data_IF_578881899784
#
_entry.id   IF_578881899784
#
_cell.length_a   1.000
_cell.length_b   1.000
_cell.length_c   1.000
_cell.angle_alpha   90.00
_cell.angle_beta   90.00
_cell.angle_gamma   90.00
#
_symmetry.space_group_name_H-M   'P 1'
#
loop_
_entity.id
_entity.type
_entity.pdbx_description
1 polymer ?
#
# COMPACT_ATOMS: atom_id res chain seq x y z
N UNK A 1 2.91 -4.08 12.14
CA UNK A 1 3.33 -3.23 11.50
C UNK A 1 4.21 -2.98 11.49
N UNK A 2 5.20 -2.23 10.15
CA UNK A 2 6.50 -2.35 9.45
C UNK A 2 7.25 -1.51 10.74
N UNK A 3 8.24 -1.65 11.50
CA UNK A 3 9.49 -0.57 11.81
C UNK A 3 10.10 -0.08 11.14
N UNK A 4 11.01 0.91 11.24
CA UNK A 4 11.27 2.23 10.36
C UNK A 4 12.55 1.59 9.33
N UNK A 5 12.97 0.59 9.81
CA UNK A 5 14.14 -0.40 8.98
C UNK A 5 13.59 -1.14 8.25
N UNK A 6 12.31 -1.48 8.74
CA UNK A 6 12.16 -2.82 7.64
C UNK A 6 11.21 -1.79 6.51
N UNK A 7 10.61 -0.65 6.83
CA UNK A 7 9.77 -0.01 6.24
C UNK A 7 10.46 0.95 5.08
N UNK A 8 11.79 0.76 5.21
CA UNK A 8 12.91 1.52 4.35
C UNK A 8 12.63 0.55 3.28
N UNK A 9 13.19 -1.03 3.46
CA UNK A 9 13.83 -1.87 3.03
C UNK A 9 12.34 -2.52 2.46
N UNK A 10 11.55 -2.15 2.47
CA UNK A 10 10.19 -2.62 1.93
C UNK A 10 9.83 -1.39 0.87
N UNK A 11 10.13 0.07 1.32
CA UNK A 11 9.82 0.47 -0.14
C UNK A 11 10.71 0.70 -1.27
N UNK A 12 12.03 0.17 -1.09
CA UNK A 12 13.01 -0.04 -2.02
C UNK A 12 12.74 -1.08 -2.61
N UNK A 13 12.36 -2.38 -2.04
CA UNK A 13 11.59 -3.84 -2.65
C UNK A 13 10.61 -3.18 -3.92
N UNK A 14 9.61 -2.63 -3.17
CA UNK A 14 8.24 -2.49 -4.13
C UNK A 14 8.52 -1.55 -5.00
N UNK A 15 9.35 -0.48 -4.87
CA UNK A 15 9.97 0.68 -6.13
C UNK A 15 10.39 -0.21 -7.21
N UNK A 16 12.06 -1.36 -6.84
CA UNK A 16 12.72 -1.77 -8.04
C UNK A 16 11.48 -2.71 -8.60
N UNK A 17 10.51 -3.86 -7.79
CA UNK A 17 9.97 -4.55 -7.87
C UNK A 17 8.79 -3.82 -9.49
N UNK A 18 8.13 -2.88 -8.90
CA UNK A 18 7.22 -1.91 -9.95
C UNK A 18 7.40 -1.12 -10.92
N UNK A 19 8.84 -1.20 -10.81
CA UNK A 19 9.59 -0.26 -12.01
C UNK A 19 9.29 -0.50 -13.38
N UNK A 20 8.78 -1.32 -14.22
CA UNK A 20 7.95 -1.60 -15.14
C UNK A 20 7.48 -0.96 -15.21
N UNK A 21 6.43 -1.25 -14.57
CA UNK A 21 4.78 -0.46 -14.40
C UNK A 21 4.35 1.09 -13.94
N UNK A 22 5.84 0.98 -13.58
CA UNK A 22 6.00 2.79 -13.33
C UNK A 22 6.17 3.52 -14.38
N UNK A 23 7.15 2.83 -15.24
CA UNK A 23 7.91 3.67 -16.69
C UNK A 23 7.15 4.19 -17.79
N UNK A 24 5.72 3.67 -17.75
CA UNK A 24 4.75 4.34 -19.05
C UNK A 24 3.78 5.57 -18.53
N UNK A 25 4.17 5.75 -17.06
CA UNK A 25 3.23 6.58 -16.07
C UNK A 25 3.77 7.98 -16.16
N UNK A 26 3.19 9.19 -15.98
CA UNK A 26 3.75 10.37 -15.93
C UNK A 26 3.50 10.25 -14.47
N UNK A 27 5.19 10.75 -13.75
CA UNK A 27 5.24 11.44 -12.38
C UNK A 27 4.44 11.84 -11.42
N UNK A 28 4.49 13.24 -12.69
CA UNK A 28 3.83 14.29 -11.81
C UNK A 28 2.30 14.31 -11.41
N UNK A 29 1.30 13.42 -12.43
CA UNK A 29 0.11 13.43 -12.13
C UNK A 29 -0.23 11.89 -12.28
N UNK A 30 0.24 11.25 -12.67
CA UNK A 30 -0.30 9.90 -12.18
C UNK A 30 0.33 8.69 -10.99
N UNK A 31 -0.32 8.02 -10.64
CA UNK A 31 0.17 7.15 -9.62
C UNK A 31 -0.32 5.80 -10.25
N UNK A 32 0.31 4.56 -9.12
CA UNK A 32 0.38 3.35 -9.24
C UNK A 32 0.03 2.65 -7.74
N UNK A 33 -1.44 2.26 -7.98
CA UNK A 33 -1.97 1.29 -6.86
C UNK A 33 -1.85 -0.22 -6.97
N UNK A 34 -1.44 -0.99 -6.17
CA UNK A 34 -0.91 -2.18 -6.13
C UNK A 34 -1.72 -3.17 -4.42
N UNK A 35 -2.06 -4.10 -5.01
CA UNK A 35 -2.12 -4.86 -4.05
C UNK A 35 -0.70 -6.19 -3.96
N UNK A 36 -0.04 -6.39 -3.53
CA UNK A 36 1.25 -6.99 -3.19
C UNK A 36 1.22 -8.15 -1.88
N UNK A 37 2.11 -8.75 -1.89
CA UNK A 37 2.83 -9.45 -0.65
C UNK A 37 3.93 -9.39 -0.01
N UNK A 38 3.93 -8.99 1.00
CA UNK A 38 5.31 -9.29 2.10
C UNK A 38 6.13 -9.57 3.09
N UNK A 39 6.89 -10.55 3.37
CA UNK A 39 6.84 -11.35 4.07
C UNK A 39 5.98 -12.09 4.58
N UNK A 40 5.03 -12.94 3.88
CA UNK A 40 3.67 -13.46 3.92
C UNK A 40 2.58 -12.55 4.37
N UNK A 41 2.55 -11.12 3.95
CA UNK A 41 1.56 -10.18 5.14
C UNK A 41 1.32 -9.71 3.28
N UNK A 42 0.05 -9.42 3.19
CA UNK A 42 -0.71 -8.26 2.10
C UNK A 42 -1.05 -7.29 2.36
N UNK A 43 -0.21 -6.36 1.18
CA UNK A 43 -0.33 -4.70 1.74
C UNK A 43 -0.63 -4.03 0.35
N UNK A 44 -1.76 -3.08 0.52
CA UNK A 44 -2.06 -2.64 -0.76
C UNK A 44 -0.57 -1.33 -0.25
N UNK A 45 -0.42 -0.87 -1.70
CA UNK A 45 0.41 0.39 -1.75
C UNK A 45 0.08 1.12 -2.70
N UNK A 46 0.31 3.08 -2.53
CA UNK A 46 0.12 3.36 -3.44
C UNK A 46 1.37 4.11 -3.74
N UNK A 47 1.89 4.33 -4.73
CA UNK A 47 3.26 4.69 -5.64
C UNK A 47 2.82 6.09 -5.63
N UNK A 48 3.59 7.33 -5.76
CA UNK A 48 3.02 8.09 -6.75
C UNK A 48 4.99 9.42 -6.75
N UNK A 49 4.66 10.17 -7.49
CA UNK A 49 5.82 11.05 -7.76
C UNK A 49 5.78 11.70 -6.62
N UNK A 50 7.05 12.15 -5.93
CA UNK A 50 6.88 13.35 -4.78
C UNK A 50 8.57 14.20 -5.12
N UNK A 51 8.12 15.58 -5.38
CA UNK A 51 9.73 16.60 -5.55
C UNK A 51 10.21 16.50 -4.63
N UNK A 52 11.36 16.34 -4.81
CA UNK A 52 12.82 16.80 -3.78
C UNK A 52 12.35 18.32 -3.39
N UNK A 53 13.75 19.13 -3.09
CA UNK A 53 14.06 20.20 -2.57
C UNK A 53 14.46 20.78 -3.67
N UNK A 54 14.59 20.40 -4.75
CA UNK A 54 15.42 20.79 -6.11
C UNK A 54 14.00 20.79 -7.14
N UNK A 55 12.79 20.68 -7.20
CA UNK A 55 11.63 20.16 -7.79
C UNK A 55 11.67 19.00 -8.43
N UNK A 56 12.38 18.36 -8.63
CA UNK A 56 13.03 17.14 -9.19
C UNK A 56 12.47 16.07 -8.51
N UNK A 57 11.36 15.07 -9.50
CA UNK A 57 10.45 14.05 -9.02
C UNK A 57 11.18 12.80 -8.81
N UNK A 58 10.77 12.12 -7.80
CA UNK A 58 11.47 10.64 -7.97
C UNK A 58 10.13 9.48 -7.35
N UNK A 59 9.73 8.78 -7.49
CA UNK A 59 8.83 7.34 -7.21
C UNK A 59 8.81 7.38 -5.90
N UNK A 60 7.73 7.67 -4.67
CA UNK A 60 7.85 7.09 -3.58
C UNK A 60 6.29 6.50 -3.31
N UNK A 61 6.68 5.05 -1.86
CA UNK A 61 5.65 4.90 -1.71
C UNK A 61 4.64 5.56 -0.63
N UNK A 62 3.93 6.15 -0.79
CA UNK A 62 3.56 7.27 0.41
C UNK A 62 2.53 6.66 1.07
N UNK A 63 1.89 5.30 0.54
CA UNK A 63 0.22 4.58 1.57
C UNK A 63 0.93 3.52 1.57
N UNK A 64 0.91 2.68 3.05
CA UNK A 64 0.58 1.06 3.09
C UNK A 64 -0.20 0.79 3.87
N UNK A 65 -1.05 0.01 3.34
CA UNK A 65 -2.23 -0.51 4.76
C UNK A 65 -2.51 -1.87 4.32
N UNK A 66 -2.03 -2.48 5.52
CA UNK A 66 -1.86 -3.78 5.62
C UNK A 66 -2.95 -4.69 5.74
N UNK A 67 -3.43 -5.28 4.77
CA UNK A 67 -4.90 -5.74 4.70
C UNK A 67 -4.43 -7.50 5.60
N UNK A 68 -3.64 -7.66 5.99
CA UNK A 68 -3.50 -9.40 6.65
C UNK A 68 -4.30 -9.16 8.06
N UNK A 69 -4.91 -7.86 8.44
CA UNK A 69 -5.31 -7.44 9.68
C UNK A 69 -7.16 -7.28 9.26
N UNK A 70 -7.72 -8.75 8.86
CA UNK A 70 -8.92 -8.75 8.53
C UNK A 70 -9.45 -8.45 10.18
N UNK A 71 -10.46 -7.89 10.92
CA UNK A 71 -11.13 -7.81 12.29
C UNK A 71 -11.63 -9.07 12.36
N UNK A 72 -11.18 -9.66 13.03
CA UNK A 72 -11.46 -10.91 13.95
C UNK A 72 -13.23 -10.61 14.61
N UNK A 73 -13.94 -9.91 14.02
CA UNK A 73 -15.23 -9.54 14.56
C UNK A 73 -16.39 -9.11 13.55
N UNK A 74 -16.27 -10.04 12.84
CA UNK A 74 -18.01 -10.66 12.50
C UNK A 74 -18.01 -11.62 12.71
N UNK A 75 -18.65 -11.80 14.02
CA UNK A 75 -19.57 -12.78 14.24
C UNK A 75 -20.69 -12.55 13.54
N UNK A 76 -20.99 -13.71 12.87
CA UNK A 76 -22.45 -13.81 12.66
C UNK A 76 -23.17 -14.00 13.85
N UNK A 77 -23.48 -12.93 14.48
CA UNK A 77 -24.28 -12.27 15.58
C UNK A 77 -25.69 -12.72 15.25
N UNK A 78 -26.40 -13.77 15.23
CA UNK A 78 -27.54 -14.54 14.79
C UNK A 78 -28.72 -12.62 14.60
N UNK A 79 -29.77 -13.13 13.36
CA UNK A 79 -31.25 -12.87 13.54
C UNK A 79 -31.80 -13.16 14.62
N UNK A 80 -31.92 -11.93 15.35
CA UNK A 80 -33.21 -11.92 16.37
C UNK A 80 -34.31 -10.90 15.66
N UNK A 81 -35.12 -11.78 14.52
CA UNK A 81 -36.68 -11.45 14.58
C UNK A 81 -37.08 -11.49 16.13
N UNK A 82 -37.18 -9.92 16.55
CA UNK A 82 -38.27 -9.41 17.56
C UNK A 82 -38.56 -7.97 17.15
N UNK A 83 -39.86 -8.26 16.74
CA UNK A 83 -41.03 -8.46 17.25
C UNK A 83 -42.31 -7.78 17.90
N UNK A 84 -43.42 -7.43 16.94
CA UNK A 84 -44.80 -7.44 17.43
C UNK A 84 -45.96 -7.08 16.34
#
# INVERSE_FOLDING_TARGET
MLNHTEFDSFKKIILKRFKPALKPLDIENDFLEVSTSYLGKAYEVRIMGRPDQNSNYFWDVVRVVNRSIIPSSISPGKSQLQGK
#
